data_IF_911430757901
#
_entry.id   IF_911430757901
#
_cell.length_a   1.000
_cell.length_b   1.000
_cell.length_c   1.000
_cell.angle_alpha   90.00
_cell.angle_beta   90.00
_cell.angle_gamma   90.00
#
_symmetry.space_group_name_H-M   'P 1'
#
loop_
_entity.id
_entity.type
_entity.pdbx_description
1 polymer ?
#
# COMPACT_ATOMS: atom_id res chain seq x y z
N UNK A 1 12.92 -14.20 -13.49
CA UNK A 1 13.52 -13.87 -12.01
C UNK A 1 14.31 -15.06 -11.76
N UNK A 2 14.32 -16.76 -11.49
CA UNK A 2 14.75 -17.41 -10.68
C UNK A 2 15.91 -17.79 -11.88
N UNK A 3 16.13 -17.91 -13.26
CA UNK A 3 17.10 -18.30 -13.77
C UNK A 3 18.30 -17.25 -13.86
N UNK A 4 17.71 -15.67 -14.38
CA UNK A 4 18.38 -14.54 -14.26
C UNK A 4 19.05 -14.83 -12.65
N UNK A 5 18.72 -14.29 -11.73
CA UNK A 5 19.07 -14.60 -10.38
C UNK A 5 20.17 -15.31 -10.63
N UNK A 6 19.88 -16.80 -10.91
CA UNK A 6 20.80 -18.25 -10.62
C UNK A 6 22.26 -17.85 -11.88
N UNK A 7 21.77 -17.73 -12.87
CA UNK A 7 22.84 -17.23 -13.91
C UNK A 7 24.10 -15.99 -13.63
N UNK A 8 23.44 -14.98 -12.71
CA UNK A 8 24.59 -14.29 -12.56
C UNK A 8 25.02 -14.36 -11.17
N UNK A 9 24.44 -15.34 -10.13
CA UNK A 9 25.14 -15.40 -8.66
C UNK A 9 25.47 -16.26 -8.26
N UNK A 10 25.28 -17.91 -9.06
CA UNK A 10 25.92 -19.31 -8.66
C UNK A 10 24.45 -20.34 -9.49
N UNK A 11 25.29 -21.01 -9.15
CA UNK A 11 24.73 -22.70 -9.48
C UNK A 11 23.09 -22.68 -8.76
N UNK A 12 22.29 -23.10 -9.50
CA UNK A 12 20.82 -23.29 -9.21
C UNK A 12 20.39 -24.18 -8.05
N UNK A 13 20.22 -23.83 -7.24
CA UNK A 13 19.88 -24.42 -5.91
C UNK A 13 18.37 -25.28 -6.73
N UNK A 14 18.17 -26.78 -6.42
CA UNK A 14 16.82 -27.05 -6.17
C UNK A 14 15.90 -26.82 -5.20
N UNK A 15 14.74 -25.84 -4.80
CA UNK A 15 14.36 -25.47 -4.19
C UNK A 15 12.92 -25.30 -4.66
N UNK A 16 11.96 -25.53 -3.32
CA UNK A 16 10.69 -25.51 -3.35
C UNK A 16 10.17 -24.04 -2.49
N UNK A 17 9.15 -23.57 -3.21
CA UNK A 17 8.80 -22.00 -2.82
C UNK A 17 7.32 -21.85 -2.76
N UNK A 18 7.31 -21.75 -1.64
CA UNK A 18 5.78 -21.49 -0.87
C UNK A 18 5.26 -20.49 -0.92
N UNK A 19 4.11 -20.06 -1.67
CA UNK A 19 3.53 -18.49 -1.36
C UNK A 19 2.07 -18.33 -0.85
N UNK A 20 2.00 -17.20 0.32
CA UNK A 20 0.59 -16.86 0.68
C UNK A 20 0.65 -15.78 0.97
N UNK A 21 -1.05 -15.06 0.78
CA UNK A 21 -0.88 -13.66 0.90
C UNK A 21 -2.21 -13.05 2.08
N UNK A 22 -2.36 -11.95 2.73
CA UNK A 22 -3.27 -11.77 2.82
C UNK A 22 -4.08 -10.68 2.08
N UNK A 23 -3.07 -10.29 1.00
CA UNK A 23 -3.56 -9.42 0.18
C UNK A 23 -4.73 -9.95 -0.93
N UNK A 24 -6.09 -8.61 -0.82
CA UNK A 24 -7.10 -9.70 -1.57
C UNK A 24 -6.57 -9.36 -3.29
N UNK A 25 -6.36 -10.04 -4.14
CA UNK A 25 -5.96 -10.56 -5.49
C UNK A 25 -6.94 -9.36 -5.90
N UNK A 26 -6.29 -8.25 -7.50
CA UNK A 26 -7.00 -7.48 -7.97
C UNK A 26 -7.08 -6.30 -7.04
N UNK A 27 -7.27 -6.03 -6.07
CA UNK A 27 -7.80 -4.83 -5.42
C UNK A 27 -6.96 -3.62 -6.03
N UNK A 28 -6.21 -3.93 -6.36
CA UNK A 28 -4.55 -2.67 -6.69
C UNK A 28 -3.63 -2.47 -5.31
N UNK A 29 -3.65 -3.50 -4.48
CA UNK A 29 -3.06 -3.10 -3.63
C UNK A 29 -1.10 -3.44 -3.69
N UNK A 30 -0.92 -3.55 -4.74
CA UNK A 30 0.72 -4.12 -5.11
C UNK A 30 0.88 -5.64 -4.98
N UNK A 31 -0.23 -6.66 -4.90
CA UNK A 31 -0.35 -7.96 -5.07
C UNK A 31 1.51 -8.62 -5.72
N UNK A 32 1.19 -7.93 -6.66
CA UNK A 32 1.77 -8.43 -7.52
C UNK A 32 3.57 -7.78 -7.39
N UNK A 33 3.70 -6.80 -6.78
CA UNK A 33 4.92 -6.12 -6.61
C UNK A 33 4.96 -7.00 -5.13
N UNK A 34 4.63 -7.03 -4.42
CA UNK A 34 4.37 -7.84 -2.58
C UNK A 34 5.08 -9.49 -3.33
N UNK A 35 4.88 -10.03 -4.02
CA UNK A 35 5.14 -11.39 -4.47
C UNK A 35 6.58 -11.10 -5.07
N UNK A 36 6.69 -10.34 -5.66
CA UNK A 36 8.17 -10.06 -6.85
C UNK A 36 9.38 -9.86 -5.59
N UNK A 37 8.79 -9.14 -4.82
CA UNK A 37 10.01 -8.22 -3.54
C UNK A 37 10.23 -9.71 -2.82
N UNK A 38 9.24 -10.55 -2.61
CA UNK A 38 9.62 -11.72 -1.66
C UNK A 38 10.41 -12.80 -2.39
N UNK A 39 9.52 -13.30 -3.56
CA UNK A 39 10.49 -13.87 -4.62
C UNK A 39 12.26 -13.56 -4.68
N UNK A 40 12.24 -12.51 -4.94
CA UNK A 40 13.28 -11.75 -4.73
C UNK A 40 14.41 -11.68 -3.93
N UNK A 41 13.51 -11.52 -2.49
CA UNK A 41 14.41 -11.61 -1.24
C UNK A 41 15.03 -13.07 -1.13
N UNK A 42 14.41 -14.00 -1.19
CA UNK A 42 14.21 -15.41 -1.17
C UNK A 42 15.30 -15.66 -2.40
N UNK A 43 15.45 -15.66 -2.96
CA UNK A 43 16.11 -16.67 -3.84
C UNK A 43 17.87 -15.83 -4.01
N UNK A 44 17.81 -14.52 -3.74
CA UNK A 44 18.93 -13.85 -3.39
C UNK A 44 19.68 -14.00 -2.66
N UNK A 45 19.13 -14.63 -1.41
CA UNK A 45 19.37 -15.20 -0.34
C UNK A 45 20.39 -16.42 -0.35
N UNK A 46 19.20 -17.06 -1.35
CA UNK A 46 19.73 -18.75 -1.67
C UNK A 46 20.71 -18.62 -2.56
N UNK A 47 20.96 -18.18 -3.20
CA UNK A 47 22.57 -17.58 -3.69
C UNK A 47 23.20 -17.23 -3.55
N UNK A 48 23.01 -16.97 -2.16
CA UNK A 48 24.24 -16.12 -1.30
C UNK A 48 24.45 -14.81 -2.01
N UNK A 49 23.36 -13.83 -2.95
CA UNK A 49 24.19 -12.76 -3.22
C UNK A 49 23.70 -11.64 -2.17
N UNK A 50 22.83 -11.74 -0.96
CA UNK A 50 22.65 -10.77 -0.14
C UNK A 50 22.82 -11.95 0.84
N UNK A 51 22.91 -11.37 2.45
CA UNK A 51 23.26 -12.24 3.74
C UNK A 51 22.08 -12.25 4.30
N UNK A 52 21.96 -13.33 5.15
CA UNK A 52 20.88 -13.86 6.29
C UNK A 52 21.24 -12.17 7.56
N UNK A 53 19.93 -11.81 7.33
CA UNK A 53 19.55 -10.71 8.64
C UNK A 53 19.35 -11.08 9.94
N UNK A 54 19.23 -11.98 9.75
CA UNK A 54 18.75 -12.96 11.22
C UNK A 54 19.65 -13.53 12.24
N UNK A 55 19.70 -12.39 13.41
CA UNK A 55 20.87 -13.00 13.90
C UNK A 55 20.56 -14.23 15.09
N UNK A 56 20.63 -14.42 15.87
CA UNK A 56 20.66 -15.50 17.04
C UNK A 56 19.90 -15.06 17.94
N UNK A 57 18.88 -15.74 18.19
CA UNK A 57 17.69 -15.13 19.28
C UNK A 57 16.69 -13.79 18.67
N UNK A 58 16.70 -13.61 17.58
CA UNK A 58 16.33 -12.59 17.02
C UNK A 58 14.93 -13.14 16.35
N UNK A 59 13.56 -12.41 16.24
CA UNK A 59 12.02 -13.20 15.73
C UNK A 59 11.93 -12.27 14.45
N UNK A 60 12.58 -10.89 14.23
CA UNK A 60 12.26 -11.13 12.25
C UNK A 60 13.78 -9.78 12.42
N UNK A 61 14.21 -10.10 11.27
CA UNK A 61 15.25 -8.84 10.95
C UNK A 61 14.92 -8.49 9.06
N UNK A 62 15.64 -7.36 9.30
CA UNK A 62 15.77 -6.41 7.63
C UNK A 62 17.60 -6.25 7.27
N UNK A 63 16.96 -6.83 5.89
CA UNK A 63 18.88 -6.19 5.20
C UNK A 63 19.45 -4.57 5.35
N UNK A 64 20.51 -4.75 4.76
CA UNK A 64 21.08 -3.13 4.78
C UNK A 64 20.15 -2.64 3.41
N UNK A 65 20.91 -1.26 3.74
CA UNK A 65 20.11 -0.39 2.45
C UNK A 65 20.50 -0.86 0.60
N UNK A 66 21.54 -1.66 0.74
CA UNK A 66 22.85 -1.87 -0.31
C UNK A 66 21.79 -3.10 -0.61
N UNK A 67 21.60 -4.01 0.01
CA UNK A 67 20.65 -5.31 -0.12
C UNK A 67 19.29 -5.23 -0.51
N UNK A 68 18.41 -4.58 0.00
CA UNK A 68 17.49 -3.83 -0.52
C UNK A 68 17.08 -3.17 -2.00
N UNK A 69 18.33 -2.20 -1.91
CA UNK A 69 18.08 -1.54 -3.16
C UNK A 69 18.60 -3.22 -4.32
N UNK A 70 18.93 -3.79 -4.18
CA UNK A 70 19.54 -4.97 -5.10
C UNK A 70 18.13 -6.17 -4.91
N UNK A 71 17.46 -6.45 -4.01
CA UNK A 71 16.01 -6.87 -3.99
C UNK A 71 15.28 -5.96 -4.59
N UNK A 72 15.11 -4.79 -4.75
CA UNK A 72 13.85 -3.62 -5.55
C UNK A 72 14.21 -3.63 -6.84
N UNK A 73 15.55 -3.98 -7.19
CA UNK A 73 16.04 -3.95 -8.50
C UNK A 73 15.70 -5.04 -9.16
N UNK A 74 15.35 -6.46 -8.50
CA UNK A 74 14.99 -7.70 -9.47
C UNK A 74 13.78 -7.76 -9.18
N UNK A 75 13.21 -7.17 -8.25
CA UNK A 75 11.67 -6.91 -7.43
C UNK A 75 11.06 -6.35 -9.18
N UNK A 76 11.58 -4.86 -9.22
CA UNK A 76 11.11 -4.55 -10.29
C UNK A 76 11.43 -4.79 -11.82
N UNK A 77 12.23 -5.93 -12.28
CA UNK A 77 12.33 -6.26 -13.26
C UNK A 77 11.40 -7.62 -13.37
N UNK A 78 10.75 -8.09 -12.11
CA UNK A 78 9.37 -9.49 -12.39
C UNK A 78 8.46 -8.18 -12.91
N UNK A 79 8.08 -6.71 -11.54
CA UNK A 79 7.17 -6.33 -12.59
C UNK A 79 6.91 -5.90 -14.07
N UNK A 80 8.37 -5.69 -14.25
CA UNK A 80 8.18 -5.40 -15.72
C UNK A 80 7.93 -6.64 -16.75
N UNK A 81 7.83 -7.80 -16.17
CA UNK A 81 7.50 -8.73 -17.21
C UNK A 81 6.19 -9.44 -17.08
N UNK A 82 5.96 -8.65 -15.83
CA UNK A 82 4.26 -8.75 -15.29
C UNK A 82 3.30 -7.77 -16.47
N UNK A 83 4.03 -6.86 -16.20
CA UNK A 83 2.77 -5.37 -16.17
C UNK A 83 3.57 -4.60 -17.53
N UNK A 84 4.42 -5.12 -18.10
CA UNK A 84 5.13 -4.22 -19.15
C UNK A 84 6.19 -3.56 -18.37
N UNK A 85 5.22 -1.78 -18.50
CA UNK A 85 6.00 -0.76 -17.70
C UNK A 85 5.36 -0.22 -16.56
N UNK A 86 5.89 -0.76 -15.30
CA UNK A 86 5.53 0.00 -14.45
C UNK A 86 6.14 0.63 -13.82
N UNK A 87 5.97 1.80 -12.83
CA UNK A 87 6.33 2.79 -12.35
C UNK A 87 7.71 2.32 -11.39
N UNK A 88 7.78 1.56 -10.66
CA UNK A 88 8.15 1.42 -9.62
C UNK A 88 7.97 1.38 -8.31
N UNK A 89 6.88 2.23 -7.96
CA UNK A 89 6.09 2.66 -6.59
C UNK A 89 5.94 1.14 -5.77
N UNK A 90 4.98 0.56 -6.48
CA UNK A 90 4.52 -0.94 -5.40
C UNK A 90 5.56 -1.63 -4.98
N UNK A 91 6.70 -2.17 -6.25
CA UNK A 91 7.99 -2.56 -5.64
C UNK A 91 8.82 -2.24 -4.07
N UNK A 92 8.93 -0.82 -4.48
CA UNK A 92 9.75 0.18 -3.77
C UNK A 92 8.73 -0.16 -2.21
N UNK A 93 7.35 0.69 -2.65
CA UNK A 93 6.87 0.12 -1.00
C UNK A 93 7.14 -1.06 -0.46
N UNK A 94 6.80 -2.24 -0.98
CA UNK A 94 6.95 -3.27 -0.71
C UNK A 94 8.61 -3.58 -0.09
N UNK A 95 9.64 -3.32 -0.50
CA UNK A 95 10.84 -3.53 -0.30
C UNK A 95 11.38 -2.69 0.84
N UNK A 96 11.15 -0.95 0.67
CA UNK A 96 11.50 -0.53 2.00
C UNK A 96 10.34 -0.02 3.03
N UNK A 97 9.08 -0.70 2.57
CA UNK A 97 8.12 -0.21 3.39
C UNK A 97 7.93 1.17 3.88
N UNK A 98 7.23 1.71 5.35
CA UNK A 98 6.82 3.07 5.38
C UNK A 98 6.18 3.60 4.33
N UNK A 99 6.38 4.97 4.26
CA UNK A 99 5.65 5.67 3.52
C UNK A 99 6.82 6.25 2.10
N UNK A 100 6.24 6.31 0.90
CA UNK A 100 7.47 7.11 -0.20
C UNK A 100 6.61 8.00 -0.92
N UNK A 101 7.92 9.16 -1.44
CA UNK A 101 7.05 10.58 -2.41
C UNK A 101 7.32 9.62 -3.54
N UNK A 102 6.41 9.53 -4.41
CA UNK A 102 6.98 9.71 -5.80
C UNK A 102 6.51 10.97 -6.85
N UNK A 103 7.66 11.81 -7.47
CA UNK A 103 8.11 12.96 -8.24
C UNK A 103 8.18 12.69 -9.42
N UNK A 104 7.55 12.25 -11.02
CA UNK A 104 8.21 12.44 -12.00
C UNK A 104 9.04 11.47 -12.07
N UNK A 105 8.84 10.22 -12.03
CA UNK A 105 9.77 9.18 -11.76
C UNK A 105 10.76 9.08 -11.00
N UNK A 106 11.03 10.27 -9.50
CA UNK A 106 11.47 9.94 -8.73
C UNK A 106 10.68 8.99 -7.56
N UNK A 107 11.20 7.94 -6.83
CA UNK A 107 11.08 7.62 -5.65
C UNK A 107 11.83 8.22 -4.49
N UNK A 108 11.37 8.68 -3.23
CA UNK A 108 12.29 9.23 -2.05
C UNK A 108 11.45 8.17 -0.60
N UNK A 109 12.05 7.99 -0.11
CA UNK A 109 11.46 7.03 1.26
C UNK A 109 11.51 8.31 2.27
N UNK A 110 10.42 8.51 2.93
CA UNK A 110 10.09 9.30 3.84
C UNK A 110 10.90 9.05 5.07
N UNK A 111 11.28 9.74 5.92
CA UNK A 111 12.21 9.02 7.37
C UNK A 111 11.03 9.68 8.60
N UNK A 112 10.53 8.87 9.78
CA UNK A 112 9.99 8.93 10.63
C UNK A 112 8.39 9.18 10.82
N UNK A 113 8.33 7.97 9.94
CA UNK A 113 7.04 8.25 9.28
C UNK A 113 6.15 7.17 10.64
N UNK A 114 5.03 6.90 11.32
CA UNK A 114 4.57 7.11 12.16
C UNK A 114 3.41 5.41 11.18
N UNK A 115 3.04 4.53 12.14
CA UNK A 115 2.30 3.41 11.47
C UNK A 115 0.80 4.39 11.94
N UNK A 116 -0.05 4.25 11.08
CA UNK A 116 -1.30 4.80 10.67
C UNK A 116 -2.17 3.36 11.04
N UNK A 117 -3.69 3.22 11.87
CA UNK A 117 -4.27 2.74 11.90
C UNK A 117 -5.45 2.58 10.60
N UNK A 118 -5.88 1.86 9.93
CA UNK A 118 -6.66 2.13 9.30
C UNK A 118 -8.26 1.22 8.84
N UNK A 119 -8.82 1.42 8.67
CA UNK A 119 -10.17 0.40 7.99
C UNK A 119 -9.52 0.33 6.10
N UNK A 120 -9.32 -0.61 5.86
CA UNK A 120 -9.67 -0.95 3.79
C UNK A 120 -10.73 -1.35 4.02
N UNK A 121 -11.08 -0.69 2.53
CA UNK A 121 -12.50 -1.43 2.49
C UNK A 121 -12.33 -1.49 1.17
N UNK A 122 -12.58 -2.80 0.61
CA UNK A 122 -12.76 -2.92 -1.01
C UNK A 122 -14.68 -3.16 -1.28
N UNK A 123 -14.91 -2.22 -2.41
CA UNK A 123 -16.29 -2.03 -2.80
C UNK A 123 -16.83 -3.38 -3.81
N UNK A 124 -15.74 -4.32 -4.12
CA UNK A 124 -16.06 -5.30 -5.13
C UNK A 124 -16.78 -4.42 -6.70
N UNK A 125 -16.69 -3.17 -6.33
CA UNK A 125 -17.47 -2.87 -7.98
C UNK A 125 -15.87 -2.92 -8.86
N UNK A 126 -15.84 -4.12 -9.73
CA UNK A 126 -14.76 -3.68 -10.93
C UNK A 126 -15.03 -2.32 -11.97
N UNK A 127 -13.30 -2.03 -12.02
CA UNK A 127 -13.10 -0.79 -12.93
C UNK A 127 -12.20 -0.81 -13.68
N UNK A 128 -11.99 -0.03 -14.53
CA UNK A 128 -10.84 0.04 -15.70
C UNK A 128 -10.09 1.44 -15.17
N UNK A 129 -8.82 0.82 -15.09
CA UNK A 129 -7.78 1.94 -14.47
C UNK A 129 -7.43 2.87 -15.96
N UNK A 130 -7.52 2.00 -16.59
CA UNK A 130 -6.88 2.59 -18.09
C UNK A 130 -8.22 3.68 -18.60
N UNK A 131 -9.40 3.87 -18.41
CA UNK A 131 -10.66 4.19 -18.53
C UNK A 131 -10.66 5.64 -17.91
N UNK A 132 -10.46 5.26 -16.54
CA UNK A 132 -10.69 6.31 -15.39
C UNK A 132 -9.26 7.67 -15.73
N UNK A 133 -8.41 7.12 -16.08
CA UNK A 133 -7.00 7.53 -16.36
C UNK A 133 -7.46 8.39 -17.37
N UNK A 134 -7.98 7.78 -18.86
CA UNK A 134 -8.20 8.56 -20.11
C UNK A 134 -9.49 9.49 -19.46
N UNK A 135 -10.54 9.26 -19.03
CA UNK A 135 -11.73 10.17 -18.53
C UNK A 135 -11.15 11.31 -18.04
N UNK A 136 -10.12 11.10 -16.67
CA UNK A 136 -9.31 12.35 -15.93
C UNK A 136 -8.55 13.37 -16.79
N UNK A 137 -8.08 12.87 -18.03
CA UNK A 137 -7.38 13.24 -19.09
C UNK A 137 -7.74 14.07 -19.82
N UNK A 138 -9.17 13.69 -20.46
CA UNK A 138 -9.87 14.55 -21.21
C UNK A 138 -10.45 15.56 -20.18
N UNK A 139 -11.02 15.54 -19.49
CA UNK A 139 -11.26 16.53 -18.40
C UNK A 139 -10.95 17.67 -18.37
N UNK A 140 -9.36 17.33 -18.03
CA UNK A 140 -8.00 18.77 -18.02
C UNK A 140 -8.06 19.24 -18.95
N UNK A 141 -8.13 18.85 -20.29
CA UNK A 141 -7.92 19.24 -21.43
C UNK A 141 -9.51 19.48 -22.33
N UNK A 142 -10.47 19.27 -21.28
CA UNK A 142 -11.60 20.06 -22.03
C UNK A 142 -11.65 21.48 -20.97
N UNK A 143 -11.22 21.25 -19.45
CA UNK A 143 -11.48 22.93 -18.94
C UNK A 143 -10.26 23.09 -18.17
N UNK A 144 -9.17 22.96 -18.84
CA UNK A 144 -7.87 23.57 -17.92
C UNK A 144 -7.73 24.27 -17.14
N UNK A 145 -8.38 25.59 -17.51
CA UNK A 145 -8.10 26.41 -16.39
C UNK A 145 -9.17 26.35 -14.76
N UNK A 146 -9.57 25.37 -14.95
CA UNK A 146 -10.04 24.71 -13.46
C UNK A 146 -9.50 23.91 -13.37
N UNK A 147 -9.30 22.57 -14.13
CA UNK A 147 -8.59 21.32 -13.66
C UNK A 147 -7.26 21.74 -13.21
N UNK A 148 -6.09 22.75 -13.72
CA UNK A 148 -5.12 22.74 -13.14
C UNK A 148 -5.15 23.37 -11.90
N UNK A 149 -5.63 23.94 -11.37
CA UNK A 149 -5.54 24.36 -10.10
C UNK A 149 -5.99 23.13 -9.13
N UNK A 150 -7.04 22.35 -9.56
CA UNK A 150 -7.67 21.21 -8.83
C UNK A 150 -5.75 20.23 -8.68
N UNK A 151 -5.35 19.91 -9.39
CA UNK A 151 -4.34 19.11 -9.63
C UNK A 151 -3.16 20.20 -8.49
N UNK A 152 -2.78 21.59 -8.72
CA UNK A 152 -2.18 21.96 -7.74
C UNK A 152 -2.30 21.42 -6.11
N UNK A 153 -4.08 22.04 -5.97
CA UNK A 153 -4.53 21.60 -4.49
C UNK A 153 -4.03 20.28 -3.95
N UNK A 154 -4.04 19.23 -5.04
CA UNK A 154 -3.77 17.92 -4.60
C UNK A 154 -2.69 17.66 -4.34
N UNK A 155 -1.73 18.20 -4.83
CA UNK A 155 -0.30 18.23 -5.33
C UNK A 155 0.42 18.94 -3.76
N UNK A 156 -0.33 20.54 -3.19
CA UNK A 156 -0.31 20.57 -2.09
C UNK A 156 -0.81 19.94 -0.77
N UNK A 157 -1.88 19.43 -0.75
CA UNK A 157 -2.43 18.00 0.37
C UNK A 157 -1.35 17.14 0.34
N UNK A 158 -0.76 16.45 -0.34
CA UNK A 158 0.25 15.74 -0.58
C UNK A 158 1.34 16.18 0.37
N UNK A 159 2.07 17.70 -0.38
CA UNK A 159 3.48 18.00 0.51
C UNK A 159 2.98 18.59 2.12
N UNK A 160 1.51 18.75 1.86
CA UNK A 160 1.46 19.28 3.57
C UNK A 160 1.25 17.85 4.69
N UNK A 161 0.52 16.66 4.01
CA UNK A 161 0.58 15.54 4.19
C UNK A 161 1.64 15.40 4.96
N UNK A 162 3.09 15.02 3.98
CA UNK A 162 4.40 14.58 4.34
C UNK A 162 4.54 15.65 5.13
N UNK A 163 4.82 16.68 5.36
CA UNK A 163 5.42 17.60 6.72
C UNK A 163 4.92 17.07 7.82
N UNK A 164 3.29 17.08 8.08
CA UNK A 164 2.79 17.00 8.88
C UNK A 164 3.26 15.12 9.46
N UNK A 165 3.35 14.21 8.86
CA UNK A 165 3.41 12.73 8.70
C UNK A 165 5.45 12.56 9.57
N UNK A 166 5.69 13.90 9.09
CA UNK A 166 7.18 13.73 9.34
C UNK A 166 7.88 14.43 10.77
N UNK A 167 6.59 15.28 10.70
CA UNK A 167 6.54 15.93 12.54
C UNK A 167 6.06 15.40 13.00
N UNK A 168 5.61 13.58 13.37
CA UNK A 168 4.46 13.04 14.15
C UNK A 168 5.76 12.30 14.93
N UNK A 169 5.44 11.77 15.85
CA UNK A 169 6.45 10.95 16.53
C UNK A 169 6.02 9.23 16.09
N UNK A 170 6.70 8.35 16.87
CA UNK A 170 6.17 6.90 16.22
C UNK A 170 4.93 6.80 17.01
N UNK A 171 4.81 6.88 17.90
CA UNK A 171 3.37 6.98 18.51
C UNK A 171 2.65 8.25 18.70
N UNK A 172 2.03 8.58 17.69
CA UNK A 172 1.40 9.89 17.46
C UNK A 172 0.10 10.37 18.44
N UNK A 173 -0.06 11.27 18.82
CA UNK A 173 -1.16 11.90 20.08
C UNK A 173 -2.52 11.99 19.31
N UNK A 174 -3.64 11.90 19.79
CA UNK A 174 -4.87 12.35 18.64
C UNK A 174 -4.79 13.45 18.18
N UNK A 175 -4.30 14.62 18.32
CA UNK A 175 -4.10 15.90 18.13
C UNK A 175 -3.63 15.93 17.12
N UNK A 176 -2.87 14.79 16.37
CA UNK A 176 -1.96 15.12 14.80
C UNK A 176 -2.91 14.59 13.81
N UNK A 177 -4.08 14.05 14.41
CA UNK A 177 -4.84 13.56 12.99
C UNK A 177 -6.15 14.35 12.77
N UNK A 178 -6.76 15.50 13.39
CA UNK A 178 -7.62 16.41 12.11
C UNK A 178 -7.30 16.68 11.70
N UNK A 179 -6.07 17.48 11.02
CA UNK A 179 -5.19 17.73 9.89
C UNK A 179 -5.37 16.42 8.99
N UNK A 180 -4.84 15.32 9.19
CA UNK A 180 -4.91 14.36 8.31
C UNK A 180 -6.40 13.94 7.82
N UNK A 181 -7.34 13.49 8.83
CA UNK A 181 -8.77 13.62 8.56
C UNK A 181 -9.28 14.55 7.52
N UNK A 182 -8.67 15.91 7.78
CA UNK A 182 -9.33 17.16 6.90
C UNK A 182 -8.93 17.15 5.13
N UNK A 183 -7.52 16.32 4.90
CA UNK A 183 -6.78 16.28 3.79
C UNK A 183 -7.49 14.97 3.13
N UNK A 184 -7.94 14.02 3.87
CA UNK A 184 -8.95 12.90 3.42
C UNK A 184 -9.88 13.55 2.70
N UNK A 185 -11.05 13.87 3.37
CA UNK A 185 -11.74 14.61 3.14
C UNK A 185 -11.67 16.03 1.73
N UNK A 186 -10.64 16.93 2.10
CA UNK A 186 -10.63 17.78 0.56
C UNK A 186 -10.01 16.91 -0.48
N UNK A 187 -9.16 15.74 -0.14
CA UNK A 187 -8.64 15.14 -1.30
C UNK A 187 -9.69 13.98 -2.03
N UNK A 188 -10.51 13.44 -1.16
CA UNK A 188 -11.78 13.07 -1.56
C UNK A 188 -12.99 13.80 -2.31
N UNK A 189 -12.87 15.10 -2.33
CA UNK A 189 -13.36 15.67 -2.96
C UNK A 189 -13.19 16.37 -4.54
N UNK A 190 -11.82 16.16 -4.12
CA UNK A 190 -10.96 16.78 -5.69
C UNK A 190 -10.78 15.48 -6.74
N UNK A 191 -10.75 14.41 -5.98
CA UNK A 191 -11.21 13.30 -6.59
C UNK A 191 -12.49 13.18 -7.03
N UNK A 192 -13.27 13.45 -6.81
CA UNK A 192 -14.92 13.46 -7.05
C UNK A 192 -14.72 14.46 -8.61
N UNK A 193 -14.25 15.67 -8.06
CA UNK A 193 -14.29 16.48 -9.44
C UNK A 193 -13.12 15.91 -10.33
N UNK A 194 -12.34 15.61 -10.12
CA UNK A 194 -11.55 15.20 -11.69
C UNK A 194 -12.56 13.69 -11.85
N UNK A 195 -13.76 13.03 -11.58
CA UNK A 195 -14.44 12.18 -12.01
C UNK A 195 -13.74 11.09 -11.67
N UNK A 196 -12.91 10.65 -10.74
CA UNK A 196 -12.58 9.29 -10.40
C UNK A 196 -13.47 8.92 -9.06
N UNK A 197 -14.63 9.42 -9.07
CA UNK A 197 -15.44 8.91 -7.80
C UNK A 197 -16.24 7.80 -8.53
N UNK A 198 -17.14 7.55 -7.36
CA UNK A 198 -18.38 6.35 -7.65
C UNK A 198 -19.69 6.01 -6.76
N UNK A 199 -20.44 5.86 -6.95
CA UNK A 199 -21.86 5.68 -6.15
C UNK A 199 -21.38 5.15 -4.39
N UNK A 200 -20.53 3.79 -5.10
CA UNK A 200 -19.95 3.29 -3.95
C UNK A 200 -18.86 3.82 -3.07
N UNK A 201 -18.25 4.37 -3.71
CA UNK A 201 -17.50 5.55 -2.65
C UNK A 201 -17.67 6.37 -1.71
N UNK A 202 -18.81 6.96 -2.69
CA UNK A 202 -19.89 7.85 -1.64
C UNK A 202 -20.21 6.96 -0.66
N UNK A 203 -21.11 6.54 -0.74
CA UNK A 203 -21.62 5.53 0.09
C UNK A 203 -21.05 4.81 1.08
N UNK A 204 -19.51 4.49 1.02
CA UNK A 204 -18.53 4.29 1.92
C UNK A 204 -18.38 5.51 2.77
N UNK A 205 -17.83 6.96 1.89
CA UNK A 205 -17.43 8.17 2.61
C UNK A 205 -19.08 8.02 3.66
N UNK A 206 -19.97 8.16 3.34
CA UNK A 206 -20.82 8.40 3.67
C UNK A 206 -21.44 7.52 5.37
N UNK A 207 -20.95 6.17 4.90
CA UNK A 207 -21.35 5.17 6.28
C UNK A 207 -20.14 5.27 7.34
N UNK A 208 -18.98 6.07 6.69
CA UNK A 208 -18.11 6.29 7.77
C UNK A 208 -17.87 7.75 8.81
N UNK A 209 -18.75 8.14 8.05
CA UNK A 209 -18.80 9.94 8.19
C UNK A 209 -19.50 9.55 9.43
N UNK A 210 -20.94 9.01 9.23
CA UNK A 210 -21.72 8.62 10.23
C UNK A 210 -21.43 8.01 11.39
N UNK A 211 -20.28 7.39 11.61
CA UNK A 211 -19.60 6.89 12.93
C UNK A 211 -18.31 7.63 13.31
N UNK A 212 -18.46 8.91 12.69
CA UNK A 212 -17.24 9.53 13.08
C UNK A 212 -16.04 9.92 12.65
N UNK A 213 -15.98 8.77 11.06
CA UNK A 213 -14.71 8.22 10.45
C UNK A 213 -14.06 8.85 9.31
N UNK A 214 -13.48 9.40 8.72
CA UNK A 214 -12.67 10.10 7.57
C UNK A 214 -12.32 9.29 6.00
N UNK A 215 -13.01 9.22 5.11
CA UNK A 215 -12.33 8.21 4.39
C UNK A 215 -12.36 8.50 3.17
N UNK A 216 -11.66 8.28 2.11
CA UNK A 216 -11.07 8.70 1.00
C UNK A 216 -11.03 7.24 -0.08
N UNK A 217 -11.02 7.24 -0.94
CA UNK A 217 -10.54 6.22 -1.89
C UNK A 217 -9.29 6.34 -2.19
N UNK A 218 -8.84 4.87 -2.68
CA UNK A 218 -7.25 4.61 -3.12
C UNK A 218 -7.20 3.82 -4.32
N UNK A 219 -6.15 4.90 -4.96
CA UNK A 219 -6.11 4.20 -6.48
C UNK A 219 -6.76 4.77 -7.70
N UNK A 220 -6.98 4.31 -8.68
CA UNK A 220 -7.55 4.66 -9.57
C UNK A 220 -8.94 5.41 -9.43
N UNK A 221 -10.11 5.07 -8.52
CA UNK A 221 -11.10 5.19 -8.20
C UNK A 221 -12.20 4.50 -8.73
N UNK A 222 -13.22 4.91 -9.04
CA UNK A 222 -14.43 4.20 -10.03
C UNK A 222 -14.59 3.24 -9.54
N UNK A 223 -15.00 2.96 -8.08
CA UNK A 223 -14.79 1.54 -7.55
C UNK A 223 -13.90 1.45 -6.81
N UNK A 224 -12.98 -0.23 -6.90
CA UNK A 224 -12.20 -0.76 -6.09
C UNK A 224 -12.75 -0.45 -4.50
N UNK A 225 -11.23 0.13 -4.05
CA UNK A 225 -10.82 0.51 -2.19
C UNK A 225 -10.48 1.69 -2.14
N UNK A 226 -11.45 2.00 -0.73
CA UNK A 226 -11.21 3.27 0.27
C UNK A 226 -10.42 2.64 1.20
N UNK A 227 -9.67 4.01 1.50
CA UNK A 227 -9.62 3.51 3.09
C UNK A 227 -10.06 4.87 4.29
N UNK A 228 -9.86 4.90 5.62
CA UNK A 228 -10.53 5.13 6.24
C UNK A 228 -9.61 5.46 7.34
N UNK A 229 -9.24 6.60 7.89
CA UNK A 229 -8.59 6.66 8.64
C UNK A 229 -9.00 6.43 10.38
N UNK A 230 -8.01 5.63 11.16
CA UNK A 230 -8.85 5.51 12.63
C UNK A 230 -7.98 6.40 13.86
N UNK A 231 -8.68 7.37 14.33
CA UNK A 231 -7.41 7.97 15.59
C UNK A 231 -7.11 7.01 16.48
N UNK A 232 -5.97 7.01 17.32
CA UNK A 232 -6.10 6.45 18.61
C UNK A 232 -6.60 6.18 19.62
N UNK A 233 -7.69 7.49 19.36
CA UNK A 233 -8.98 7.57 20.43
C UNK A 233 -10.40 6.86 19.72
N UNK A 234 -9.91 6.48 18.75
CA UNK A 234 -11.43 6.14 17.87
C UNK A 234 -12.33 4.76 18.57
N UNK A 235 -13.65 4.88 19.13
CA UNK A 235 -13.99 4.08 19.89
C UNK A 235 -13.77 2.26 19.38
N UNK A 236 -13.70 1.91 19.89
CA UNK A 236 -13.61 0.11 19.32
C UNK A 236 -15.20 0.03 19.16
N UNK A 237 -15.90 0.62 19.65
CA UNK A 237 -17.68 0.25 19.15
C UNK A 237 -18.01 0.51 17.96
N UNK A 238 -17.67 2.00 17.82
CA UNK A 238 -17.57 2.66 16.23
C UNK A 238 -17.23 2.60 15.27
N UNK A 239 -15.93 1.97 15.54
CA UNK A 239 -15.05 1.21 14.46
C UNK A 239 -15.78 -0.16 13.69
N UNK A 240 -15.92 -1.22 15.39
CA UNK A 240 -17.10 -2.31 14.65
C UNK A 240 -17.97 -2.26 13.75
N UNK A 241 -18.76 -0.85 14.80
CA UNK A 241 -20.38 -0.58 14.09
C UNK A 241 -20.43 -0.54 12.70
N UNK A 242 -19.15 0.44 12.06
CA UNK A 242 -18.48 1.07 10.51
C UNK A 242 -18.12 0.15 9.95
N UNK A 243 -17.20 -1.13 10.31
CA UNK A 243 -17.54 -2.19 9.78
C UNK A 243 -18.51 -3.39 9.20
N UNK A 244 -19.11 -3.41 10.69
CA UNK A 244 -20.99 -4.34 10.35
C UNK A 244 -21.75 -3.34 9.11
N UNK A 245 -21.71 -2.04 9.32
CA UNK A 245 -22.48 -1.18 8.19
C UNK A 245 -21.91 -1.51 7.11
N UNK A 246 -20.35 -1.16 6.53
CA UNK A 246 -19.84 -1.39 5.18
C UNK A 246 -20.35 -3.05 4.98
N UNK A 247 -20.24 -3.57 5.42
CA UNK A 247 -20.14 -5.29 5.24
C UNK A 247 -21.92 -5.55 4.59
N UNK A 248 -22.86 -4.82 5.37
CA UNK A 248 -24.09 -4.63 5.06
C UNK A 248 -24.64 -3.96 3.72
N UNK A 249 -23.39 -2.95 3.30
CA UNK A 249 -23.61 -2.43 1.91
C UNK A 249 -23.02 -3.71 1.03
N UNK A 250 -22.44 -4.65 1.63
CA UNK A 250 -21.85 -6.05 0.64
C UNK A 250 -20.85 -5.29 0.24
N UNK A 251 -19.70 -5.42 1.22
CA UNK A 251 -18.16 -4.30 0.83
C UNK A 251 -17.59 -5.50 1.81
N UNK A 252 -16.29 -5.84 1.23
CA UNK A 252 -15.65 -6.17 2.07
C UNK A 252 -14.47 -5.24 3.15
N UNK A 253 -14.24 -5.35 4.08
CA UNK A 253 -13.75 -4.21 4.97
C UNK A 253 -12.77 -5.12 6.03
N UNK A 254 -11.10 -4.32 6.03
CA UNK A 254 -10.24 -5.06 7.19
C UNK A 254 -9.55 -4.08 7.92
N UNK A 255 -9.17 -4.36 8.81
CA UNK A 255 -8.44 -3.67 9.73
C UNK A 255 -7.29 -3.85 10.24
N UNK A 256 -6.53 -2.66 9.38
CA UNK A 256 -4.72 -2.84 8.95
C UNK A 256 -4.19 -1.50 9.44
N UNK A 257 -2.88 -1.34 9.13
CA UNK A 257 -1.64 -0.44 9.35
C UNK A 257 -1.32 -0.10 8.35
N UNK A 258 -1.43 1.03 7.83
CA UNK A 258 -0.09 1.90 6.87
C UNK A 258 0.85 2.33 7.77
N UNK A 259 1.97 2.34 6.63
CA UNK A 259 3.50 2.74 7.18
C UNK A 259 3.89 1.23 7.44
N UNK A 260 3.59 0.13 7.67
CA UNK A 260 3.94 -1.22 7.75
C UNK A 260 5.64 -1.47 7.22
N UNK A 261 6.68 -2.31 7.84
CA UNK A 261 7.56 -2.52 7.56
C UNK A 261 7.46 -3.15 6.29
N UNK A 262 8.79 -2.88 5.37
CA UNK A 262 8.99 -3.43 4.16
C UNK A 262 9.64 -4.84 3.86
N UNK A 263 10.13 -5.46 3.00
CA UNK A 263 10.32 -7.03 3.05
C UNK A 263 11.00 -7.46 4.56
N UNK A 264 11.11 -8.55 5.19
CA UNK A 264 11.52 -9.11 6.20
C UNK A 264 11.27 -10.11 6.30
N UNK A 265 12.14 -10.60 6.79
CA UNK A 265 12.94 -12.26 7.53
C UNK A 265 12.26 -12.70 8.63
N UNK A 266 11.78 -13.58 8.66
CA UNK A 266 11.03 -14.18 9.71
C UNK A 266 11.30 -15.15 10.57
N UNK A 267 11.84 -15.61 11.81
CA UNK A 267 12.20 -16.64 12.09
C UNK A 267 10.58 -17.86 12.14
N UNK A 268 10.52 -18.88 11.69
CA UNK A 268 9.53 -19.87 12.14
C UNK A 268 8.62 -19.82 13.44
N UNK A 269 9.19 -19.00 14.52
CA UNK A 269 8.66 -19.14 15.94
C UNK A 269 7.63 -17.69 15.61
N UNK A 270 8.04 -17.00 14.94
CA UNK A 270 7.94 -15.38 14.83
C UNK A 270 6.39 -15.40 14.02
N UNK A 271 5.87 -16.29 13.70
CA UNK A 271 4.61 -16.32 12.48
C UNK A 271 3.78 -17.13 13.01
N UNK A 272 2.54 -16.33 12.74
CA UNK A 272 1.22 -16.53 13.51
C UNK A 272 0.60 -18.04 13.22
N UNK A 273 -0.43 -18.47 13.96
CA UNK A 273 -0.65 -20.05 13.96
C UNK A 273 -1.86 -20.11 11.87
N UNK A 274 -2.09 -18.65 11.78
CA UNK A 274 -3.28 -18.84 10.77
C UNK A 274 -1.91 -19.26 9.57
N UNK A 275 -0.88 -18.26 9.08
CA UNK A 275 0.13 -18.76 8.47
C UNK A 275 0.81 -20.03 8.37
N UNK A 276 1.19 -19.94 9.71
CA UNK A 276 1.97 -21.58 9.90
C UNK A 276 0.62 -22.61 9.55
N UNK A 277 -0.29 -22.55 9.82
CA UNK A 277 -1.15 -23.85 9.42
C UNK A 277 -1.06 -23.82 7.50
N UNK A 278 -1.59 -22.69 6.84
CA UNK A 278 -1.54 -22.20 5.60
C UNK A 278 -0.10 -22.96 4.81
N UNK A 279 0.72 -22.55 5.04
CA UNK A 279 2.62 -22.88 5.19
C UNK A 279 2.57 -24.44 4.90
N UNK A 280 1.69 -24.87 6.48
CA UNK A 280 2.01 -26.59 6.37
C UNK A 280 1.13 -27.45 5.73
N UNK A 281 0.25 -26.87 4.73
CA UNK A 281 -0.53 -28.17 4.33
C UNK A 281 -0.54 -28.12 2.46
N UNK A 282 1.19 -28.19 2.33
CA UNK A 282 1.25 -28.59 0.61
C UNK A 282 2.40 -29.30 0.66
#
# INVERSE_FOLDING_TARGET
MYLAISAKYGDVPSVDILVWSELPIGAGLGSSAAYAVCLAAALLMACRAISCPLKEGESTARWTEEELTLINHWAFQGERVIHGNPSGVDNAVGTWGGALRYQSGKITPLKGVPMLRILLTNTKVPRSTKVLVAGVKEKILKFPAIMNPVLDSIDAISQECQRVLEAMPANPSPEHYPVLEEFFDINQHHLNVMGAGHPSLDRLCQVTASHGLHSKLTGAGGGGCGITLLRPDSSLLAVEAAKQDLCACGFECWETNLGAPGVTLHSSSSLNAQVLHALSQS
#
